data_IF_404614533955
#
_entry.id   IF_404614533955
#
_cell.length_a   1.000
_cell.length_b   1.000
_cell.length_c   1.000
_cell.angle_alpha   90.00
_cell.angle_beta   90.00
_cell.angle_gamma   90.00
#
_symmetry.space_group_name_H-M   'P 1'
#
loop_
_entity.id
_entity.type
_entity.pdbx_description
1 polymer ?
#
# COMPACT_ATOMS: atom_id res chain seq x y z
N UNK A 1 -5.71 9.92 14.21
CA UNK A 1 -5.05 10.69 13.58
C UNK A 1 -3.82 10.20 12.42
N UNK A 2 -3.08 10.85 11.73
CA UNK A 2 -1.84 10.77 11.20
C UNK A 2 -1.17 9.37 11.46
N UNK A 3 -0.96 9.57 12.73
CA UNK A 3 0.09 8.90 13.28
C UNK A 3 -0.64 7.58 13.78
N UNK A 4 -1.92 6.89 13.64
CA UNK A 4 -2.68 6.13 13.85
C UNK A 4 -2.38 5.17 12.26
N UNK A 5 -2.76 5.65 12.01
CA UNK A 5 -2.60 5.19 10.08
C UNK A 5 -1.32 4.69 9.58
N UNK A 6 -0.49 5.92 10.18
CA UNK A 6 0.86 5.47 9.95
C UNK A 6 1.46 3.88 10.22
N UNK A 7 0.74 4.03 11.45
CA UNK A 7 1.33 2.38 12.59
C UNK A 7 0.68 1.62 12.17
N UNK A 8 -0.52 1.44 11.83
CA UNK A 8 -0.99 0.60 11.22
C UNK A 8 -0.77 -0.13 9.73
N UNK A 9 -0.16 0.70 8.97
CA UNK A 9 0.08 0.57 7.93
C UNK A 9 1.42 -0.06 8.08
N UNK A 10 2.11 0.05 8.81
CA UNK A 10 3.58 -0.24 9.45
C UNK A 10 3.44 -2.03 9.75
N UNK A 11 2.58 -2.20 11.05
CA UNK A 11 2.14 -3.71 10.88
C UNK A 11 1.62 -4.29 10.16
N UNK A 12 0.97 -3.67 9.17
CA UNK A 12 0.37 -4.86 8.15
C UNK A 12 1.57 -4.58 7.29
N UNK A 13 2.41 -3.89 6.17
CA UNK A 13 3.71 -4.40 5.90
C UNK A 13 4.45 -5.40 6.56
N UNK A 14 4.99 -5.20 8.14
CA UNK A 14 5.60 -6.33 8.71
C UNK A 14 5.42 -7.75 8.70
N UNK A 15 3.89 -7.68 8.99
CA UNK A 15 2.73 -8.93 8.95
C UNK A 15 2.69 -9.77 7.60
N UNK A 16 3.02 -9.07 6.17
CA UNK A 16 2.65 -9.38 5.15
C UNK A 16 3.91 -9.57 4.60
N UNK A 17 5.06 -9.28 4.43
CA UNK A 17 6.22 -9.08 4.12
C UNK A 17 7.61 -9.35 5.14
N UNK A 18 7.60 -9.61 6.03
CA UNK A 18 8.09 -10.05 7.37
C UNK A 18 8.80 -8.29 8.25
N UNK A 19 9.56 -8.72 9.48
CA UNK A 19 10.16 -7.68 10.19
C UNK A 19 10.83 -6.82 9.69
N UNK A 20 11.73 -6.91 8.66
CA UNK A 20 12.95 -6.40 8.30
C UNK A 20 12.10 -5.17 6.98
N UNK A 21 10.91 -5.51 6.69
CA UNK A 21 9.89 -4.07 6.08
C UNK A 21 9.91 -2.83 6.50
N UNK A 22 10.34 -1.90 5.89
CA UNK A 22 10.27 -0.29 6.14
C UNK A 22 9.36 0.18 5.34
N UNK A 23 8.11 1.12 5.76
CA UNK A 23 7.40 1.31 5.10
C UNK A 23 8.08 3.07 4.77
N UNK A 24 7.85 3.77 4.13
CA UNK A 24 7.73 5.00 3.27
C UNK A 24 6.18 5.76 3.14
N UNK A 25 6.26 7.03 3.55
CA UNK A 25 4.78 7.36 3.00
C UNK A 25 5.39 9.04 2.41
N UNK A 26 5.01 8.64 0.85
CA UNK A 26 4.78 10.19 0.37
C UNK A 26 3.46 10.56 -0.13
N UNK A 27 3.58 12.16 0.05
CA UNK A 27 2.43 12.96 -0.25
C UNK A 27 2.15 12.67 -1.67
N UNK A 28 0.42 12.30 -1.91
CA UNK A 28 0.25 12.34 -2.97
C UNK A 28 -1.46 12.79 -2.48
N UNK A 29 -1.92 13.86 -3.96
CA UNK A 29 -3.08 14.14 -3.90
C UNK A 29 -4.23 12.89 -4.43
N UNK A 30 -4.96 13.08 -3.65
CA UNK A 30 -6.77 12.39 -3.68
C UNK A 30 -7.70 13.39 -3.19
N UNK A 31 -8.45 13.57 -3.90
CA UNK A 31 -9.70 14.41 -3.53
C UNK A 31 -10.36 14.05 -2.81
N UNK A 32 -10.32 13.24 -1.66
CA UNK A 32 -10.98 12.61 -0.84
C UNK A 32 -10.27 12.64 0.38
N UNK A 33 -9.19 12.40 0.12
CA UNK A 33 -8.39 12.74 1.75
C UNK A 33 -7.50 14.04 1.46
N UNK A 34 -7.11 14.60 2.71
CA UNK A 34 -6.15 15.58 2.95
C UNK A 34 -5.73 15.35 4.56
N UNK A 35 -4.24 15.17 4.54
CA UNK A 35 -3.56 14.90 3.78
C UNK A 35 -3.69 13.72 2.64
N UNK A 36 -3.14 13.20 1.99
CA UNK A 36 -3.24 12.27 1.16
C UNK A 36 -1.63 11.82 0.76
N UNK A 37 -1.11 10.33 0.99
CA UNK A 37 -0.11 9.41 0.73
C UNK A 37 0.18 8.41 -0.16
N UNK A 38 1.01 8.15 -0.67
CA UNK A 38 1.65 6.78 -1.25
C UNK A 38 2.32 6.09 -0.32
N UNK A 39 1.99 4.98 -0.10
CA UNK A 39 2.61 4.38 0.91
C UNK A 39 3.62 3.62 0.10
N UNK A 40 4.80 2.77 0.55
CA UNK A 40 6.11 2.39 -0.05
C UNK A 40 6.47 1.73 0.89
N UNK A 41 7.16 0.27 0.24
CA UNK A 41 7.90 -1.05 1.33
C UNK A 41 8.56 -0.87 0.65
N UNK A 42 9.87 -1.59 1.29
CA UNK A 42 11.58 -1.51 0.67
C UNK A 42 11.19 -3.06 -0.15
N UNK A 43 11.55 -2.60 -0.84
CA UNK A 43 11.41 -3.54 -2.16
C UNK A 43 11.74 -5.33 -1.66
N UNK A 44 11.10 -6.02 -1.51
CA UNK A 44 11.88 -7.35 -1.12
C UNK A 44 12.71 -8.33 -1.92
N UNK A 45 12.93 -7.98 -3.29
CA UNK A 45 13.93 -8.38 -3.97
C UNK A 45 15.27 -8.22 -4.24
N UNK A 46 15.43 -6.74 -3.79
CA UNK A 46 16.87 -6.42 -3.76
C UNK A 46 17.16 -5.34 -2.19
N UNK A 47 15.93 -5.78 -1.59
CA UNK A 47 16.36 -5.07 -0.27
C UNK A 47 16.88 -3.74 0.03
N UNK A 48 16.33 -3.26 -0.81
CA UNK A 48 16.36 -1.95 -0.79
C UNK A 48 17.10 -1.51 -1.79
N UNK A 49 18.60 -2.18 -2.48
CA UNK A 49 19.75 -1.87 -3.32
C UNK A 49 19.25 -1.29 -4.55
N UNK A 50 18.14 -1.13 -5.12
CA UNK A 50 17.75 -1.04 -6.51
C UNK A 50 17.51 -2.52 -7.39
N UNK A 51 16.19 -2.95 -8.15
CA UNK A 51 16.49 -3.58 -9.03
C UNK A 51 15.51 -3.46 -10.28
N UNK A 52 15.62 -3.81 -11.41
CA UNK A 52 14.46 -3.95 -12.31
C UNK A 52 13.16 -3.74 -11.75
N UNK A 53 12.52 -4.43 -11.11
CA UNK A 53 11.16 -4.69 -10.47
C UNK A 53 10.69 -3.04 -9.74
N UNK A 54 11.64 -2.43 -8.73
CA UNK A 54 11.24 -1.17 -8.13
C UNK A 54 12.09 -0.31 -8.59
N UNK A 55 12.65 -0.18 -10.32
CA UNK A 55 13.25 0.64 -11.26
C UNK A 55 14.13 1.38 -10.12
N UNK A 56 14.85 0.80 -9.53
CA UNK A 56 16.22 1.15 -9.15
C UNK A 56 16.18 2.21 -8.26
N UNK A 57 14.91 1.97 -7.84
CA UNK A 57 14.90 2.71 -6.26
C UNK A 57 15.15 2.38 -4.89
N UNK A 58 14.74 0.97 -4.73
CA UNK A 58 14.30 0.02 -3.56
C UNK A 58 13.35 0.04 -3.18
N UNK A 59 12.52 0.83 -3.51
CA UNK A 59 11.00 0.99 -2.91
C UNK A 59 9.72 0.30 -3.71
N UNK A 60 8.85 -0.25 -3.40
CA UNK A 60 7.96 -1.18 -3.93
C UNK A 60 6.43 0.25 -3.53
N UNK A 61 5.52 0.66 -4.37
CA UNK A 61 4.11 1.24 -4.05
C UNK A 61 3.29 0.10 -3.63
N UNK A 62 2.68 0.06 -2.68
CA UNK A 62 1.45 -1.05 -2.14
C UNK A 62 0.45 -0.26 -1.44
N UNK A 63 0.10 0.94 -1.65
CA UNK A 63 -0.89 0.95 -1.49
C UNK A 63 -1.06 2.88 -1.29
N UNK A 64 -2.30 3.31 -1.60
CA UNK A 64 -2.98 4.59 -1.29
C UNK A 64 -3.26 4.91 0.18
N UNK A 65 -3.43 6.05 1.00
CA UNK A 65 -3.81 6.62 1.92
C UNK A 65 -3.96 7.94 2.21
N UNK A 66 -4.53 8.01 3.30
CA UNK A 66 -4.97 9.46 3.68
C UNK A 66 -5.53 10.13 4.67
N UNK A 67 -5.91 11.40 5.53
CA UNK A 67 -6.65 11.22 6.35
C UNK A 67 -7.72 11.93 5.84
N UNK A 68 -9.43 11.25 6.32
CA UNK A 68 -10.78 11.17 5.17
C UNK A 68 -11.39 13.17 5.28
N UNK A 69 -11.59 13.42 4.03
CA UNK A 69 -11.40 14.64 4.06
C UNK A 69 -12.58 15.55 4.78
N UNK A 70 -13.06 16.39 5.09
CA UNK A 70 -14.58 16.91 6.00
C UNK A 70 -15.08 16.91 5.28
N UNK A 71 -15.64 17.20 4.33
CA UNK A 71 -16.92 17.11 3.22
C UNK A 71 -16.86 15.60 2.85
N UNK A 72 -16.33 14.49 2.96
CA UNK A 72 -16.61 13.28 2.92
C UNK A 72 -17.00 12.85 4.14
N UNK A 73 -16.62 12.88 5.28
CA UNK A 73 -17.17 12.66 6.41
C UNK A 73 -18.46 13.50 6.60
N UNK A 74 -19.02 14.88 6.43
CA UNK A 74 -20.41 15.22 6.58
C UNK A 74 -21.02 14.28 5.44
N UNK A 75 -21.04 14.36 4.48
CA UNK A 75 -21.59 13.43 3.46
C UNK A 75 -21.86 12.40 4.05
N UNK A 76 -20.99 11.74 4.54
CA UNK A 76 -21.27 10.55 5.57
C UNK A 76 -22.06 9.96 7.01
N UNK A 77 -22.81 11.67 7.11
CA UNK A 77 -23.24 12.15 8.54
C UNK A 77 -22.64 11.62 9.56
N UNK A 78 -21.14 12.30 9.43
CA UNK A 78 -20.48 11.94 10.70
C UNK A 78 -19.54 13.33 11.05
N UNK A 79 -20.01 14.20 11.98
CA UNK A 79 -19.57 15.27 12.67
C UNK A 79 -17.78 15.60 12.54
N UNK A 80 -17.41 16.21 11.83
CA UNK A 80 -15.85 16.55 11.48
C UNK A 80 -15.20 17.37 12.30
N UNK A 81 -15.76 18.14 13.50
CA UNK A 81 -15.39 18.54 14.33
C UNK A 81 -14.94 17.87 15.34
N UNK A 82 -15.99 16.94 15.57
CA UNK A 82 -15.66 15.85 16.94
C UNK A 82 -14.96 14.66 16.40
N UNK A 83 -15.08 14.30 14.85
CA UNK A 83 -14.25 13.06 14.36
C UNK A 83 -13.84 12.98 13.81
N UNK A 84 -12.21 12.27 13.62
CA UNK A 84 -11.52 12.36 12.44
C UNK A 84 -11.51 11.31 11.87
N UNK A 85 -11.58 10.59 10.78
CA UNK A 85 -11.31 9.61 9.79
C UNK A 85 -9.56 9.23 8.99
N UNK A 86 -9.47 8.11 8.89
CA UNK A 86 -8.85 7.50 7.94
C UNK A 86 -9.11 6.75 7.18
N UNK A 87 -8.44 6.51 5.61
CA UNK A 87 -8.69 5.74 4.96
C UNK A 87 -7.75 4.78 3.98
N UNK A 88 -7.33 3.85 3.45
CA UNK A 88 -6.23 3.08 3.10
C UNK A 88 -6.76 2.05 1.93
N UNK A 89 -5.83 1.85 0.53
CA UNK A 89 -6.58 1.03 -0.49
C UNK A 89 -5.22 0.32 -0.47
N UNK A 90 -5.48 -1.00 -0.74
CA UNK A 90 -4.31 -1.83 -1.28
C UNK A 90 -4.97 -2.81 -2.53
N UNK A 91 -4.06 -2.59 -3.65
CA UNK A 91 -3.82 -3.45 -4.62
C UNK A 91 -3.97 -4.95 -4.39
N UNK A 92 -4.86 -5.76 -4.26
CA UNK A 92 -5.01 -6.93 -4.26
C UNK A 92 -3.76 -8.17 -5.02
N UNK A 93 -3.60 -7.44 -5.88
CA UNK A 93 -3.00 -7.84 -7.29
C UNK A 93 -1.48 -7.58 -7.14
N UNK A 94 -1.29 -6.46 -6.28
CA UNK A 94 0.14 -6.13 -5.78
C UNK A 94 0.47 -6.64 -4.61
N UNK A 95 -0.38 -6.62 -3.53
CA UNK A 95 -0.11 -7.87 -2.35
C UNK A 95 0.37 -8.98 -2.68
N UNK A 96 -0.46 -9.44 -3.53
CA UNK A 96 0.03 -11.14 -3.96
C UNK A 96 1.30 -11.42 -4.89
N UNK A 97 1.98 -10.32 -5.47
CA UNK A 97 2.62 -10.88 -6.38
C UNK A 97 3.93 -10.03 -5.18
N UNK A 98 3.91 -9.12 -4.25
CA UNK A 98 4.83 -9.23 -3.56
C UNK A 98 4.97 -10.17 -2.47
N UNK A 99 3.99 -11.06 -2.13
CA UNK A 99 3.97 -12.13 -1.09
C UNK A 99 4.45 -13.24 -1.30
N UNK A 100 4.30 -13.55 -2.73
CA UNK A 100 4.67 -14.92 -3.40
C UNK A 100 5.80 -14.71 -4.07
N UNK A 101 6.52 -13.57 -4.83
CA UNK A 101 7.52 -13.34 -4.78
C UNK A 101 7.49 -13.56 -6.47
N UNK A 102 6.36 -13.10 -7.06
CA UNK A 102 5.99 -12.69 -8.69
C UNK A 102 6.44 -12.02 -8.96
N UNK A 103 7.50 -12.31 -10.57
CA UNK A 103 8.34 -10.66 -10.91
C UNK A 103 7.35 -10.35 -12.26
N UNK A 104 6.15 -10.43 -12.73
CA UNK A 104 4.79 -10.11 -13.87
C UNK A 104 3.59 -10.32 -13.07
N UNK A 105 2.96 -9.39 -13.16
CA UNK A 105 1.56 -9.10 -12.74
C UNK A 105 0.53 -9.87 -14.15
N UNK A 106 1.60 -10.17 -15.24
CA UNK A 106 0.70 -10.71 -16.50
C UNK A 106 0.26 -11.95 -16.05
N UNK A 107 1.27 -12.60 -15.14
CA UNK A 107 1.04 -13.88 -15.15
C UNK A 107 -0.48 -14.70 -14.16
N UNK A 108 -0.64 -13.07 -12.94
CA UNK A 108 -1.95 -13.85 -12.44
C UNK A 108 -3.01 -13.30 -13.28
N UNK A 109 -2.80 -12.70 -14.05
CA UNK A 109 -4.23 -12.68 -14.83
C UNK A 109 -4.27 -13.16 -16.41
N UNK A 110 -3.15 -14.46 -16.70
CA UNK A 110 -2.95 -14.74 -17.78
C UNK A 110 -3.69 -16.23 -17.72
N UNK A 111 -4.57 -16.74 -17.09
CA UNK A 111 -5.56 -18.19 -16.66
C UNK A 111 -4.49 -18.95 -16.94
N UNK A 112 -2.75 -19.35 -17.13
CA UNK A 112 -2.10 -20.52 -17.25
C UNK A 112 -2.21 -21.31 -16.35
N UNK A 113 -2.87 -22.10 -16.47
CA UNK A 113 -3.01 -23.60 -15.20
C UNK A 113 -1.64 -24.02 -14.86
N UNK A 114 -0.76 -23.91 -15.94
CA UNK A 114 1.01 -24.29 -14.98
C UNK A 114 1.55 -23.60 -14.03
N UNK A 115 1.22 -22.01 -14.51
CA UNK A 115 1.63 -20.95 -13.19
C UNK A 115 0.44 -20.87 -12.03
N UNK A 116 -1.12 -21.17 -11.75
CA UNK A 116 -1.83 -21.48 -10.82
C UNK A 116 -1.73 -22.79 -9.89
N UNK A 117 -0.83 -24.05 -10.47
CA UNK A 117 -1.03 -24.84 -9.90
C UNK A 117 0.52 -25.06 -9.55
N UNK A 118 1.40 -23.80 -9.20
CA UNK A 118 2.64 -23.48 -8.74
C UNK A 118 1.85 -22.62 -6.63
N UNK A 119 1.14 -22.65 -6.30
CA UNK A 119 0.22 -22.34 -5.19
C UNK A 119 -0.89 -23.09 -4.97
#
# INVERSE_FOLDING_TARGET
>A
HFGHMKGILEVAAKHLYGPETYVRLRPKFYPFVEPGVNGEVTCYLCSGKGCRLCKQSGWLEIFGAGMVHPNVLEAGGVNPTEYQGFAFGLGLTRLTMLKYGIEDIRLLESGDLRFLNQF
#
